data_IF_958253923670
#
_entry.id   IF_958253923670
#
_cell.length_a   1.000
_cell.length_b   1.000
_cell.length_c   1.000
_cell.angle_alpha   90.00
_cell.angle_beta   90.00
_cell.angle_gamma   90.00
#
_symmetry.space_group_name_H-M   'P 1'
#
loop_
_entity.id
_entity.type
_entity.pdbx_description
1 polymer ?
#
# COMPACT_ATOMS: atom_id res chain seq x y z
N UNK A 1 14.49 25.65 -20.47
CA UNK A 1 13.59 24.18 -19.70
C UNK A 1 14.37 24.00 -18.39
N UNK A 2 13.35 24.16 -17.50
CA UNK A 2 13.68 23.94 -16.35
C UNK A 2 13.29 22.53 -15.69
N UNK A 3 13.99 21.92 -14.50
CA UNK A 3 12.74 20.84 -13.59
C UNK A 3 12.32 21.09 -12.62
N UNK A 4 11.58 20.83 -12.57
CA UNK A 4 10.58 20.89 -10.82
C UNK A 4 10.51 19.27 -10.22
N UNK A 5 10.77 19.56 -9.19
CA UNK A 5 10.41 18.40 -8.29
C UNK A 5 9.33 18.38 -7.50
N UNK A 6 8.55 17.33 -7.66
CA UNK A 6 7.26 16.69 -6.56
C UNK A 6 7.96 15.93 -5.67
N UNK A 7 7.72 15.78 -4.48
CA UNK A 7 8.13 14.68 -3.35
C UNK A 7 7.16 13.87 -3.46
N UNK A 8 7.50 12.28 -3.67
CA UNK A 8 6.75 10.79 -2.90
C UNK A 8 7.26 10.84 -1.88
N UNK A 9 6.40 10.41 -1.04
CA UNK A 9 5.80 10.36 0.28
C UNK A 9 5.66 8.81 0.67
N UNK A 10 6.47 7.73 1.48
CA UNK A 10 6.17 6.83 2.28
C UNK A 10 5.03 6.54 3.27
N UNK A 11 4.29 6.28 3.08
CA UNK A 11 2.95 6.72 3.74
C UNK A 11 2.50 6.41 5.09
N UNK A 12 3.80 5.09 5.50
CA UNK A 12 3.73 4.32 7.02
C UNK A 12 4.91 5.18 7.58
N UNK A 13 5.39 6.37 7.08
CA UNK A 13 6.41 6.97 7.99
C UNK A 13 6.38 8.40 7.99
N UNK A 14 5.86 8.68 6.89
CA UNK A 14 5.64 10.32 6.17
C UNK A 14 7.19 10.86 5.50
N UNK A 15 8.16 9.93 5.60
CA UNK A 15 9.51 10.36 4.89
C UNK A 15 9.19 10.45 3.62
N UNK A 16 9.97 11.37 3.21
CA UNK A 16 10.45 11.83 1.33
C UNK A 16 10.89 10.25 0.51
N UNK A 17 10.42 9.75 0.50
CA UNK A 17 11.00 8.19 -0.67
C UNK A 17 11.31 8.78 -1.93
N UNK A 18 10.78 9.57 -2.68
CA UNK A 18 11.66 10.00 -3.80
C UNK A 18 11.19 11.46 -4.62
N UNK A 19 11.22 11.71 -5.77
CA UNK A 19 10.34 12.62 -6.60
C UNK A 19 10.05 12.45 -7.84
N UNK A 20 9.38 12.85 -8.48
CA UNK A 20 9.48 12.96 -9.91
C UNK A 20 9.70 14.27 -10.23
N UNK A 21 10.09 14.29 -11.27
CA UNK A 21 10.42 14.93 -12.16
C UNK A 21 9.60 15.65 -13.17
N UNK A 22 9.19 17.36 -12.77
CA UNK A 22 8.61 17.78 -13.73
C UNK A 22 8.99 18.91 -14.35
N UNK A 23 9.17 18.14 -15.85
CA UNK A 23 9.48 19.68 -17.41
C UNK A 23 8.90 20.70 -16.87
N UNK A 24 9.50 21.81 -16.76
CA UNK A 24 8.68 23.08 -17.00
C UNK A 24 9.77 23.93 -17.78
N UNK A 25 8.86 24.87 -19.00
CA UNK A 25 8.89 25.73 -20.25
C UNK A 25 9.11 26.82 -20.05
N UNK A 26 10.34 27.55 -19.25
CA UNK A 26 10.21 28.74 -18.91
C UNK A 26 10.25 29.57 -20.25
N UNK A 27 9.23 30.33 -21.10
CA UNK A 27 8.90 30.81 -22.15
C UNK A 27 8.58 32.47 -22.23
N UNK A 28 9.21 32.88 -20.80
CA UNK A 28 8.77 34.28 -20.39
C UNK A 28 9.27 35.40 -21.81
N UNK A 29 10.56 34.98 -22.13
CA UNK A 29 11.20 35.57 -23.53
C UNK A 29 9.99 35.22 -24.61
N UNK A 30 9.58 34.22 -25.22
CA UNK A 30 8.52 34.29 -26.34
C UNK A 30 7.48 34.51 -26.18
N UNK A 31 6.58 34.80 -24.80
CA UNK A 31 5.21 34.79 -24.67
C UNK A 31 4.62 34.25 -24.48
N UNK A 32 4.78 32.99 -24.55
CA UNK A 32 4.19 31.80 -24.96
C UNK A 32 3.73 30.88 -23.80
N UNK A 33 2.55 31.23 -22.86
CA UNK A 33 2.57 29.85 -21.45
C UNK A 33 2.03 28.68 -22.26
N UNK A 34 2.59 27.67 -21.91
CA UNK A 34 1.78 26.10 -22.61
C UNK A 34 2.21 25.43 -21.66
N UNK A 35 1.19 24.26 -21.27
CA UNK A 35 1.62 23.39 -20.36
C UNK A 35 2.70 22.35 -21.21
N UNK A 36 3.31 21.34 -20.56
CA UNK A 36 4.61 20.56 -21.05
C UNK A 36 3.66 19.56 -22.28
N UNK A 37 2.51 18.76 -21.54
CA UNK A 37 1.82 18.28 -22.68
C UNK A 37 1.99 18.80 -24.17
N UNK A 38 1.43 20.31 -24.15
CA UNK A 38 1.44 20.83 -25.61
C UNK A 38 3.19 20.94 -26.35
N UNK A 39 3.90 21.40 -25.18
CA UNK A 39 5.24 20.97 -25.42
C UNK A 39 5.73 19.73 -26.44
N UNK A 40 5.71 18.70 -25.28
CA UNK A 40 6.04 16.94 -26.22
C UNK A 40 5.12 17.16 -27.67
N UNK A 41 3.75 17.35 -27.54
CA UNK A 41 2.94 17.47 -29.00
C UNK A 41 3.23 17.95 -30.34
N UNK A 42 3.77 19.55 -29.65
CA UNK A 42 4.47 19.99 -30.70
C UNK A 42 5.96 19.41 -31.00
N UNK A 43 6.70 18.44 -29.95
CA UNK A 43 7.92 18.33 -30.62
C UNK A 43 7.91 17.33 -31.23
N UNK A 44 6.65 16.22 -31.19
CA UNK A 44 6.43 15.14 -31.81
C UNK A 44 5.70 15.32 -33.23
N UNK A 45 4.65 16.56 -33.19
CA UNK A 45 4.38 17.27 -34.31
C UNK A 45 5.85 17.68 -35.53
N UNK A 46 6.97 17.94 -35.07
CA UNK A 46 8.12 18.44 -35.58
C UNK A 46 9.30 17.50 -35.55
N UNK A 47 9.05 16.55 -35.45
CA UNK A 47 9.88 15.50 -35.32
C UNK A 47 10.97 15.49 -34.24
N UNK A 48 11.17 16.52 -33.56
CA UNK A 48 12.20 16.42 -32.52
C UNK A 48 12.09 15.86 -30.68
N UNK A 49 10.91 15.03 -31.03
CA UNK A 49 10.21 14.39 -29.42
C UNK A 49 11.40 13.48 -28.98
N UNK A 50 12.14 12.20 -29.58
CA UNK A 50 13.17 11.74 -28.96
C UNK A 50 14.57 12.85 -28.69
N UNK A 51 14.66 14.21 -29.26
CA UNK A 51 15.63 15.20 -28.93
C UNK A 51 15.72 15.51 -27.64
N UNK A 52 14.10 16.03 -27.90
CA UNK A 52 13.95 16.53 -25.77
C UNK A 52 13.49 15.66 -25.29
N UNK A 53 13.11 14.28 -25.49
CA UNK A 53 13.05 13.28 -24.74
C UNK A 53 14.38 12.57 -23.80
N UNK A 54 15.51 12.93 -24.58
CA UNK A 54 17.05 12.71 -24.36
C UNK A 54 17.32 13.18 -23.72
N UNK A 55 17.04 14.70 -23.76
CA UNK A 55 17.41 15.82 -23.17
C UNK A 55 16.90 16.37 -21.61
N UNK A 56 15.46 15.53 -21.66
CA UNK A 56 15.06 15.55 -20.19
C UNK A 56 16.02 14.26 -19.47
N UNK A 57 15.89 13.21 -20.17
CA UNK A 57 16.62 11.74 -19.62
C UNK A 57 17.98 12.11 -18.72
N UNK A 58 18.68 12.84 -19.74
CA UNK A 58 19.95 13.27 -19.16
C UNK A 58 20.07 14.19 -18.44
N UNK A 59 19.26 15.07 -18.03
CA UNK A 59 18.92 16.03 -17.19
C UNK A 59 18.54 15.82 -15.79
N UNK A 60 18.13 14.24 -15.79
CA UNK A 60 17.03 14.03 -15.00
C UNK A 60 18.69 12.60 -14.44
N UNK A 61 19.06 12.34 -14.99
CA UNK A 61 20.16 11.37 -14.53
C UNK A 61 21.21 12.17 -13.86
N UNK A 62 21.70 13.79 -13.91
CA UNK A 62 22.11 14.26 -13.73
C UNK A 62 21.47 15.07 -12.18
N UNK A 63 20.38 15.22 -12.24
CA UNK A 63 19.74 15.43 -11.29
C UNK A 63 20.15 14.50 -9.76
N UNK A 64 19.80 13.13 -10.08
CA UNK A 64 19.92 12.28 -9.30
C UNK A 64 20.81 12.33 -8.42
N UNK A 65 21.92 12.90 -9.22
CA UNK A 65 23.31 12.59 -8.48
C UNK A 65 23.24 13.49 -6.79
N UNK A 66 22.49 14.48 -6.56
CA UNK A 66 22.52 15.60 -5.53
C UNK A 66 21.05 15.64 -4.74
N UNK A 67 20.83 14.56 -4.95
CA UNK A 67 19.25 13.95 -4.12
C UNK A 67 19.62 13.65 -2.63
N UNK A 68 18.82 13.87 -1.53
CA UNK A 68 18.95 13.14 -0.41
C UNK A 68 19.38 11.48 -0.83
N UNK A 69 20.06 11.13 0.65
CA UNK A 69 20.02 9.35 0.49
C UNK A 69 19.27 9.27 0.38
N UNK A 70 19.31 7.53 0.25
CA UNK A 70 17.92 6.54 0.15
C UNK A 70 16.81 6.95 -0.73
N UNK A 71 16.79 8.34 -1.54
CA UNK A 71 15.89 9.14 -2.00
C UNK A 71 15.75 8.41 -3.60
N UNK A 72 14.65 8.08 -4.11
CA UNK A 72 14.76 7.99 -6.10
C UNK A 72 14.58 9.16 -6.75
N UNK A 73 14.35 9.29 -8.03
CA UNK A 73 14.10 10.10 -8.92
C UNK A 73 13.19 9.65 -10.01
N UNK A 74 12.08 9.88 -10.19
CA UNK A 74 10.72 9.40 -11.49
C UNK A 74 11.06 10.32 -12.35
N UNK A 75 11.45 9.70 -14.04
CA UNK A 75 11.28 10.69 -14.97
C UNK A 75 9.91 10.00 -16.38
N UNK A 76 9.45 10.79 -16.45
CA UNK A 76 8.49 10.17 -17.59
C UNK A 76 9.54 10.02 -19.06
N UNK A 77 8.65 8.45 -19.18
CA UNK A 77 9.26 8.26 -20.49
C UNK A 77 8.40 7.88 -21.54
N UNK A 78 7.84 8.11 -22.93
CA UNK A 78 6.89 7.70 -23.43
C UNK A 78 7.46 6.30 -24.23
N UNK A 79 7.03 4.99 -23.97
CA UNK A 79 7.72 3.89 -24.28
C UNK A 79 8.60 3.64 -26.08
N UNK A 80 7.76 3.95 -26.92
CA UNK A 80 7.96 4.07 -28.09
C UNK A 80 9.16 4.84 -28.28
N UNK A 81 9.58 5.93 -27.53
CA UNK A 81 11.08 6.65 -27.41
C UNK A 81 12.28 6.04 -27.29
N UNK A 82 11.95 4.96 -25.97
CA UNK A 82 13.34 3.76 -25.64
C UNK A 82 13.59 3.41 -26.49
N UNK A 83 12.90 2.80 -27.83
CA UNK A 83 14.00 2.64 -29.25
C UNK A 83 14.39 3.36 -29.89
N UNK A 84 14.56 4.66 -29.44
CA UNK A 84 15.11 5.95 -30.34
C UNK A 84 16.64 5.54 -29.94
N UNK A 85 17.76 5.54 -30.51
CA UNK A 85 19.26 5.83 -29.94
C UNK A 85 19.69 6.49 -29.42
N UNK A 86 18.66 7.86 -29.69
CA UNK A 86 19.29 9.34 -28.85
C UNK A 86 18.72 8.86 -27.69
N UNK A 87 17.49 8.42 -27.25
CA UNK A 87 16.90 8.36 -25.72
C UNK A 87 17.77 6.62 -25.05
N UNK A 88 17.74 5.95 -25.80
CA UNK A 88 18.85 4.97 -25.67
C UNK A 88 19.93 5.55 -25.06
N UNK A 89 20.60 5.95 -25.49
CA UNK A 89 22.01 6.25 -25.54
C UNK A 89 22.20 7.33 -23.90
N UNK A 90 20.82 8.12 -24.12
CA UNK A 90 20.95 9.00 -22.49
C UNK A 90 20.44 7.85 -21.64
N UNK A 91 20.24 7.11 -21.64
CA UNK A 91 20.20 6.13 -20.50
C UNK A 91 21.03 5.25 -20.25
N UNK A 92 21.62 4.74 -21.34
CA UNK A 92 22.94 3.41 -21.63
C UNK A 92 24.03 3.79 -21.61
N UNK A 93 24.37 5.22 -21.90
CA UNK A 93 25.90 5.35 -21.62
C UNK A 93 26.25 5.32 -20.32
N UNK A 94 24.87 5.84 -19.36
CA UNK A 94 25.07 5.59 -17.62
C UNK A 94 25.31 4.32 -17.55
N UNK A 95 26.51 4.14 -16.91
CA UNK A 95 27.21 2.63 -16.41
C UNK A 95 25.41 2.39 -14.78
N UNK A 96 25.10 2.77 -14.23
CA UNK A 96 24.92 2.98 -13.21
C UNK A 96 23.50 3.84 -13.02
N UNK A 97 22.14 3.16 -12.95
CA UNK A 97 20.86 3.71 -12.83
C UNK A 97 20.22 3.52 -11.43
N UNK A 98 20.90 2.82 -10.55
CA UNK A 98 20.60 3.06 -9.16
C UNK A 98 19.45 4.40 -9.16
N UNK A 99 18.71 4.08 -8.07
CA UNK A 99 17.63 5.30 -7.70
C UNK A 99 17.29 6.17 -8.76
N UNK A 100 17.16 5.90 -10.15
CA UNK A 100 16.31 6.18 -11.30
C UNK A 100 15.11 5.54 -11.11
N UNK A 101 13.97 5.98 -11.55
CA UNK A 101 12.32 5.10 -12.21
C UNK A 101 12.29 5.95 -13.66
N UNK A 102 11.78 4.86 -14.36
CA UNK A 102 11.54 5.10 -15.74
C UNK A 102 9.75 4.97 -15.76
N UNK A 103 9.25 6.25 -15.54
CA UNK A 103 7.87 5.92 -15.76
C UNK A 103 7.03 5.93 -17.03
N UNK A 104 6.49 4.99 -17.26
CA UNK A 104 5.85 4.58 -18.37
C UNK A 104 4.50 4.89 -18.56
N UNK A 105 4.35 5.97 -19.79
CA UNK A 105 2.94 6.10 -20.33
C UNK A 105 2.30 5.34 -20.95
N UNK A 106 0.84 4.68 -20.20
CA UNK A 106 -0.08 3.92 -21.46
C UNK A 106 -0.34 4.00 -22.35
N UNK A 107 -0.75 5.36 -22.73
CA UNK A 107 -1.07 5.68 -23.96
C UNK A 107 0.16 4.90 -25.02
N UNK A 108 1.20 5.20 -25.11
CA UNK A 108 2.38 4.41 -26.25
C UNK A 108 2.11 3.40 -26.83
N UNK A 109 1.75 2.92 -27.36
CA UNK A 109 1.61 1.57 -27.98
C UNK A 109 2.79 1.39 -28.70
N UNK A 110 3.89 1.45 -28.08
CA UNK A 110 5.29 0.00 -28.42
C UNK A 110 4.83 -1.13 -29.36
N UNK A 111 3.67 -1.48 -29.51
CA UNK A 111 3.20 -2.33 -29.65
C UNK A 111 3.08 -2.17 -31.34
N UNK A 112 2.18 -1.41 -32.11
CA UNK A 112 2.28 -1.12 -33.62
C UNK A 112 3.05 -1.34 -34.85
N UNK A 113 4.54 -1.42 -34.29
CA UNK A 113 5.19 -2.10 -35.20
C UNK A 113 5.41 -3.97 -34.59
N UNK A 114 5.70 -4.60 -35.47
CA UNK A 114 6.19 -6.02 -35.38
C UNK A 114 7.26 -6.24 -34.58
N UNK A 115 7.17 -6.82 -33.79
CA UNK A 115 8.16 -7.11 -32.40
C UNK A 115 8.77 -6.02 -31.74
N UNK A 116 7.52 -4.65 -31.86
CA UNK A 116 8.17 -3.42 -30.67
C UNK A 116 7.81 -4.04 -29.30
N UNK A 117 7.15 -4.76 -29.52
CA UNK A 117 7.03 -5.37 -27.82
C UNK A 117 8.40 -5.93 -27.02
N UNK A 118 8.72 -6.76 -27.79
CA UNK A 118 9.68 -7.38 -27.70
C UNK A 118 10.94 -6.68 -27.58
N UNK A 119 11.23 -5.82 -28.40
CA UNK A 119 12.26 -4.96 -28.36
C UNK A 119 12.26 -3.38 -26.86
N UNK A 120 10.98 -3.45 -27.03
CA UNK A 120 10.89 -2.97 -25.15
C UNK A 120 11.18 -3.08 -24.08
N UNK A 121 10.90 -4.71 -24.50
CA UNK A 121 10.92 -5.09 -22.57
C UNK A 121 12.77 -5.79 -23.11
N UNK A 122 13.02 -6.21 -24.14
CA UNK A 122 15.03 -5.87 -23.95
C UNK A 122 15.73 -5.05 -23.92
N UNK A 123 15.07 -3.23 -23.86
CA UNK A 123 15.77 -2.10 -23.18
C UNK A 123 15.48 -1.92 -21.89
N UNK A 124 13.91 -2.68 -21.47
CA UNK A 124 13.76 -2.00 -20.32
C UNK A 124 14.34 -3.36 -19.24
N UNK A 125 14.89 -4.45 -19.36
CA UNK A 125 16.05 -5.64 -18.70
C UNK A 125 17.47 -4.93 -18.87
N UNK A 126 18.08 -4.04 -19.64
CA UNK A 126 18.98 -3.36 -20.15
C UNK A 126 18.92 -2.42 -18.97
N UNK A 127 17.95 -1.67 -18.72
CA UNK A 127 18.09 -0.55 -17.92
C UNK A 127 17.26 -1.07 -15.92
N UNK A 128 16.95 -2.38 -16.16
CA UNK A 128 16.82 -3.12 -14.83
C UNK A 128 18.36 -3.24 -14.42
N UNK A 129 19.08 -4.18 -15.49
CA UNK A 129 20.05 -4.74 -15.60
C UNK A 129 21.04 -3.27 -14.88
N UNK A 130 21.44 -2.63 -14.86
CA UNK A 130 21.69 -1.33 -14.07
C UNK A 130 21.39 -0.60 -13.08
N UNK A 131 20.76 -1.28 -12.46
CA UNK A 131 19.42 -0.66 -11.05
C UNK A 131 18.09 0.20 -11.24
N UNK A 132 18.38 0.60 -12.54
CA UNK A 132 16.93 1.37 -12.66
C UNK A 132 15.48 0.63 -12.64
N UNK A 133 14.58 1.10 -11.75
CA UNK A 133 13.46 1.13 -11.61
C UNK A 133 12.20 1.31 -12.74
N UNK A 134 11.37 0.79 -12.88
CA UNK A 134 10.02 0.79 -13.67
C UNK A 134 8.95 1.02 -12.96
N UNK A 135 8.33 1.95 -13.95
CA UNK A 135 7.14 2.54 -13.15
C UNK A 135 6.05 2.61 -14.22
N UNK A 136 4.72 2.27 -13.69
CA UNK A 136 3.56 2.15 -14.29
C UNK A 136 2.95 3.46 -14.60
N UNK A 137 2.10 4.54 -15.44
CA UNK A 137 1.78 5.60 -15.17
C UNK A 137 0.14 5.12 -15.73
N UNK A 138 -1.12 5.42 -14.79
CA UNK A 138 -2.68 5.37 -15.03
C UNK A 138 -3.10 3.95 -15.12
N UNK A 139 -2.60 2.88 -13.88
CA UNK A 139 -2.72 1.86 -14.26
C UNK A 139 -4.31 1.57 -13.67
N UNK A 140 -5.42 1.54 -14.02
CA UNK A 140 -6.76 2.08 -13.32
C UNK A 140 -7.63 1.87 -14.54
N UNK A 141 -7.50 2.75 -15.96
CA UNK A 141 -8.21 2.88 -17.03
C UNK A 141 -9.20 1.84 -17.83
N UNK A 142 -8.53 0.86 -17.77
CA UNK A 142 -9.34 -0.70 -18.74
C UNK A 142 -8.47 -2.10 -18.34
N UNK A 143 -9.10 -2.78 -18.96
CA UNK A 143 -8.26 -4.10 -19.91
C UNK A 143 -6.56 -4.03 -20.65
N UNK A 144 -6.43 -2.86 -20.98
CA UNK A 144 -5.03 -2.66 -21.67
C UNK A 144 -4.22 -2.35 -20.40
N UNK A 145 -4.60 -1.86 -19.70
CA UNK A 145 -4.26 -1.39 -18.03
C UNK A 145 -3.02 -2.85 -17.56
N UNK A 146 -4.32 -3.75 -17.58
CA UNK A 146 -3.80 -4.70 -16.96
C UNK A 146 -2.84 -5.90 -17.37
N UNK A 147 -3.67 -5.78 -18.66
CA UNK A 147 -2.21 -6.61 -19.32
C UNK A 147 -0.76 -5.84 -19.76
N UNK A 148 -0.54 -4.80 -19.49
CA UNK A 148 0.64 -3.84 -19.60
C UNK A 148 1.04 -4.45 -18.35
N UNK A 149 0.67 -4.54 -17.26
CA UNK A 149 1.31 -4.40 -15.67
C UNK A 149 1.74 -5.93 -15.91
N UNK A 150 0.81 -6.61 -16.20
CA UNK A 150 1.55 -8.44 -16.14
C UNK A 150 3.19 -8.71 -16.98
N UNK A 151 3.05 -7.77 -18.08
CA UNK A 151 3.56 -7.92 -19.06
C UNK A 151 5.11 -7.07 -18.67
N UNK A 152 4.62 -5.88 -17.98
CA UNK A 152 6.14 -5.16 -17.35
C UNK A 152 6.39 -5.58 -16.88
N UNK A 153 5.54 -6.02 -15.72
CA UNK A 153 6.23 -6.11 -13.62
C UNK A 153 6.79 -4.85 -13.32
N UNK A 154 6.15 -3.40 -13.07
CA UNK A 154 6.65 -1.98 -12.64
C UNK A 154 7.04 -2.89 -11.06
N UNK A 155 7.99 -1.77 -10.71
CA UNK A 155 7.56 -1.78 -9.20
C UNK A 155 7.11 -0.90 -7.91
N UNK A 156 6.59 0.37 -9.58
CA UNK A 156 5.86 0.79 -8.69
C UNK A 156 4.65 1.10 -10.09
N UNK A 157 3.39 0.91 -9.16
CA UNK A 157 2.21 1.34 -9.91
C UNK A 157 1.31 2.59 -9.44
N UNK A 158 0.98 3.79 -10.48
CA UNK A 158 1.15 4.90 -10.26
C UNK A 158 -1.02 4.93 -9.81
N UNK A 159 -1.58 5.39 -9.26
CA UNK A 159 -3.20 5.52 -9.34
C UNK A 159 -3.53 7.17 -9.83
N UNK A 160 -3.78 7.31 -10.80
CA UNK A 160 -4.01 8.53 -11.16
C UNK A 160 -5.20 9.48 -10.35
N UNK A 161 -4.95 10.58 -10.82
CA UNK A 161 -6.42 11.64 -9.63
C UNK A 161 -7.85 11.35 -9.64
N UNK A 162 -8.12 10.52 -10.85
CA UNK A 162 -9.52 9.94 -11.12
C UNK A 162 -9.63 8.92 -9.87
N UNK A 163 -8.71 8.33 -9.74
CA UNK A 163 -8.99 7.56 -8.98
C UNK A 163 -9.03 7.90 -7.21
N UNK A 164 -8.23 8.79 -7.38
CA UNK A 164 -8.14 9.15 -5.53
C UNK A 164 -9.26 9.96 -5.25
N UNK A 165 -9.75 10.81 -6.30
CA UNK A 165 -10.16 12.08 -6.02
C UNK A 165 -11.76 11.54 -5.52
N UNK A 166 -12.20 12.24 -3.85
CA UNK A 166 -13.17 11.53 -3.39
C UNK A 166 -13.44 10.24 -2.53
N UNK A 167 -12.12 9.15 -2.75
CA UNK A 167 -12.06 8.14 -2.25
C UNK A 167 -12.70 8.33 -0.95
N UNK A 168 -12.74 9.00 0.00
CA UNK A 168 -13.17 9.11 1.40
C UNK A 168 -14.26 8.60 1.57
N UNK A 169 -15.30 9.36 0.79
CA UNK A 169 -16.51 8.91 0.25
C UNK A 169 -16.98 7.84 -0.16
N UNK A 170 -16.11 7.01 -0.91
CA UNK A 170 -16.37 6.04 -2.29
C UNK A 170 -15.73 4.66 -1.78
N UNK A 171 -16.80 3.60 -1.14
CA UNK A 171 -16.50 2.14 -0.91
C UNK A 171 -15.92 1.49 -2.15
N UNK A 172 -16.37 1.58 -3.15
CA UNK A 172 -16.03 1.09 -4.50
C UNK A 172 -14.43 1.40 -4.75
N UNK A 173 -14.04 2.41 -4.85
CA UNK A 173 -12.85 2.96 -5.00
C UNK A 173 -11.69 2.64 -3.99
N UNK A 174 -12.26 2.04 -2.96
CA UNK A 174 -11.58 1.42 -1.40
C UNK A 174 -11.32 0.04 -2.24
N UNK A 175 -12.29 -0.51 -2.56
CA UNK A 175 -12.05 -1.83 -3.02
C UNK A 175 -10.91 -2.08 -4.59
N UNK A 176 -11.30 -1.48 -5.28
CA UNK A 176 -10.24 -1.24 -6.40
C UNK A 176 -8.93 -1.11 -5.71
N UNK A 177 -8.58 -0.14 -4.92
CA UNK A 177 -7.37 0.48 -4.42
C UNK A 177 -6.97 -1.14 -3.60
N UNK A 178 -7.42 -1.57 -2.94
CA UNK A 178 -7.13 -2.76 -2.28
C UNK A 178 -6.64 -3.87 -3.31
N UNK A 179 -7.90 -3.91 -4.03
CA UNK A 179 -7.44 -5.21 -5.32
C UNK A 179 -5.93 -4.96 -6.51
N UNK A 180 -6.30 -3.44 -6.42
CA UNK A 180 -4.46 -3.34 -6.95
C UNK A 180 -3.36 -3.38 -6.39
N UNK A 181 -3.60 -2.97 -5.05
CA UNK A 181 -2.74 -3.28 -4.06
C UNK A 181 -2.29 -4.37 -3.81
N UNK A 182 -3.22 -5.61 -3.79
CA UNK A 182 -3.12 -6.76 -3.92
C UNK A 182 -2.51 -7.94 -4.76
N UNK A 183 -2.50 -6.94 -6.09
CA UNK A 183 -2.15 -7.53 -7.11
C UNK A 183 -0.27 -7.30 -7.67
N UNK A 184 -0.49 -5.89 -7.05
CA UNK A 184 1.13 -5.59 -7.59
C UNK A 184 1.76 -5.73 -6.11
N UNK A 185 1.26 -6.41 -5.00
CA UNK A 185 2.33 -6.33 -3.71
C UNK A 185 3.06 -8.14 -3.78
N UNK A 186 2.19 -8.71 -4.92
CA UNK A 186 2.23 -10.10 -5.38
C UNK A 186 3.49 -10.18 -6.35
N UNK A 187 3.35 -8.64 -6.99
CA UNK A 187 4.93 -8.93 -8.31
C UNK A 187 6.26 -8.22 -7.26
N UNK A 188 6.00 -7.84 -6.31
CA UNK A 188 7.31 -7.41 -5.23
C UNK A 188 7.42 -5.68 -5.92
N UNK A 189 5.84 -5.78 -5.75
CA UNK A 189 6.03 -3.93 -6.53
C UNK A 189 5.38 -3.08 -5.57
N UNK A 190 5.22 -1.55 -5.34
CA UNK A 190 4.67 -0.54 -4.29
C UNK A 190 3.57 -0.03 -5.03
N UNK A 191 2.21 0.40 -4.80
CA UNK A 191 1.20 1.68 -5.64
C UNK A 191 1.77 2.67 -5.10
N UNK A 192 1.59 3.98 -5.41
CA UNK A 192 2.16 5.21 -5.71
C UNK A 192 -0.03 5.51 -5.87
N UNK A 193 -0.66 6.33 -5.04
CA UNK A 193 -1.65 7.20 -5.41
C UNK A 193 -1.00 8.53 -5.42
N UNK A 194 -1.57 9.34 -6.52
CA UNK A 194 -1.28 10.37 -7.21
C UNK A 194 -2.51 11.66 -7.25
N UNK A 195 -2.10 12.64 -6.80
CA UNK A 195 -3.15 13.78 -6.78
C UNK A 195 -3.69 14.14 -5.57
N UNK A 196 -3.31 13.40 -4.18
CA UNK A 196 -4.15 13.73 -2.99
C UNK A 196 -4.07 15.08 -2.83
N UNK A 197 -5.49 15.69 -2.65
CA UNK A 197 -5.87 16.86 -2.56
C UNK A 197 -6.37 17.30 -1.43
N UNK A 198 -6.92 16.27 -0.62
CA UNK A 198 -7.50 16.84 0.66
C UNK A 198 -6.80 15.93 1.99
N UNK A 199 -7.10 16.33 3.47
CA UNK A 199 -6.62 15.34 4.69
C UNK A 199 -7.34 14.25 4.51
N UNK A 200 -8.33 14.28 4.08
CA UNK A 200 -9.60 13.08 4.25
C UNK A 200 -9.03 11.97 3.26
N UNK A 201 -8.60 12.63 2.09
CA UNK A 201 -8.24 11.72 1.06
C UNK A 201 -6.80 10.93 1.34
N UNK A 202 -6.14 11.69 1.91
CA UNK A 202 -4.78 10.96 2.47
C UNK A 202 -4.92 9.95 3.86
N UNK A 203 -5.94 10.62 4.33
CA UNK A 203 -6.26 9.75 5.58
C UNK A 203 -6.53 8.14 5.10
N UNK A 204 -7.45 8.58 4.44
CA UNK A 204 -7.87 7.16 3.94
C UNK A 204 -6.90 6.07 2.91
N UNK A 205 -5.83 7.45 2.07
CA UNK A 205 -4.96 5.85 1.30
C UNK A 205 -4.02 5.46 2.49
N UNK A 206 -3.80 6.13 3.16
CA UNK A 206 -3.05 5.74 4.03
C UNK A 206 -4.01 4.28 5.52
N UNK A 207 -4.79 4.37 5.67
CA UNK A 207 -5.61 3.89 5.91
C UNK A 207 -6.05 2.18 5.08
N UNK A 208 -6.17 2.42 3.90
CA UNK A 208 -6.20 1.17 3.06
C UNK A 208 -4.64 0.74 2.62
N UNK A 209 -3.46 1.22 3.66
CA UNK A 209 -2.34 0.42 3.65
C UNK A 209 -1.45 1.06 1.96
N UNK A 210 -1.69 2.11 1.43
CA UNK A 210 -0.83 1.89 0.12
C UNK A 210 0.86 2.94 0.23
N UNK A 211 1.39 2.16 -0.35
CA UNK A 211 2.69 2.42 0.68
C UNK A 211 3.03 3.85 -0.19
N UNK A 212 3.06 4.45 -1.02
CA UNK A 212 3.43 5.59 -1.27
C UNK A 212 2.36 6.59 -1.89
N UNK A 213 2.40 8.11 -1.46
CA UNK A 213 1.71 9.49 -2.02
C UNK A 213 2.32 10.03 -2.53
N UNK A 214 1.90 10.91 -3.58
CA UNK A 214 1.98 12.57 -4.28
C UNK A 214 1.23 13.14 -4.20
N UNK A 215 0.70 14.60 -3.88
CA UNK A 215 -0.30 15.32 -4.11
C UNK A 215 0.11 16.65 -3.06
N UNK A 216 -0.82 17.68 -3.45
CA UNK A 216 -0.62 19.22 -3.13
C UNK A 216 -0.52 19.30 -1.38
N UNK A 217 -1.55 18.13 -1.05
CA UNK A 217 -1.55 17.75 0.43
C UNK A 217 0.00 17.45 0.92
N UNK A 218 0.54 16.85 0.71
CA UNK A 218 2.07 16.55 0.63
C UNK A 218 3.05 17.49 0.71
N UNK A 219 3.18 18.02 -0.67
CA UNK A 219 3.38 19.31 -1.52
C UNK A 219 3.41 19.55 -2.65
N UNK A 220 3.45 20.50 -3.34
CA UNK A 220 3.28 21.34 -4.68
C UNK A 220 4.58 20.58 -5.31
N UNK A 221 4.61 20.61 -7.08
CA UNK A 221 5.80 20.63 -7.22
C UNK A 221 6.82 22.04 -7.41
N UNK A 222 8.25 22.01 -6.66
CA UNK A 222 8.82 23.10 -6.68
C UNK A 222 10.31 23.06 -7.14
N UNK A 223 10.75 24.03 -8.02
CA UNK A 223 12.17 24.13 -8.22
C UNK A 223 13.14 23.62 -7.49
N UNK A 224 13.03 23.55 -6.14
CA UNK A 224 13.90 23.05 -5.25
C UNK A 224 13.43 21.56 -4.69
N UNK A 225 14.12 20.51 -4.39
CA UNK A 225 14.06 19.72 -3.81
C UNK A 225 13.54 19.34 -2.36
N UNK A 226 12.47 19.55 -1.82
CA UNK A 226 11.93 19.34 -0.40
C UNK A 226 12.55 18.02 0.10
N UNK A 227 13.57 18.11 0.98
CA UNK A 227 14.05 16.83 2.17
C UNK A 227 12.80 15.96 2.92
N UNK A 228 12.01 16.91 3.50
CA UNK A 228 11.16 16.70 4.69
C UNK A 228 9.95 17.37 4.28
N UNK A 229 8.81 16.29 4.95
CA UNK A 229 7.65 17.54 5.15
C UNK A 229 7.72 17.67 6.69
N UNK A 230 6.29 18.80 6.92
CA UNK A 230 6.20 19.47 7.75
C UNK A 230 6.05 18.39 8.90
N UNK A 231 6.50 18.59 10.34
CA UNK A 231 6.26 18.29 11.44
C UNK A 231 4.46 17.38 11.53
N UNK A 232 3.91 18.01 11.70
CA UNK A 232 2.49 18.45 12.25
C UNK A 232 1.85 16.96 10.78
N UNK A 233 1.86 16.99 9.71
CA UNK A 233 1.60 16.18 8.75
C UNK A 233 2.44 14.84 8.66
N UNK A 234 3.90 15.22 9.58
CA UNK A 234 4.10 13.68 9.78
C UNK A 234 3.68 12.70 10.37
N UNK A 235 3.64 13.31 12.05
CA UNK A 235 3.06 12.81 12.84
C UNK A 235 1.18 12.13 12.50
N UNK A 236 0.14 13.48 11.75
CA UNK A 236 -0.49 12.91 11.36
C UNK A 236 -0.65 11.28 10.17
N UNK A 237 0.44 11.52 9.50
CA UNK A 237 0.27 10.29 8.56
C UNK A 237 0.70 9.07 10.02
N UNK A 238 1.69 9.12 10.57
CA UNK A 238 2.04 8.26 11.76
C UNK A 238 0.80 7.83 12.57
N UNK A 239 -0.14 8.58 12.92
CA UNK A 239 -0.82 7.96 13.89
C UNK A 239 -1.60 7.50 12.88
N UNK A 240 -2.36 7.55 11.41
CA UNK A 240 -3.01 7.39 10.56
C UNK A 240 -2.85 5.66 10.41
N UNK A 241 -1.50 5.93 9.99
CA UNK A 241 -0.66 4.90 9.33
C UNK A 241 -0.73 4.00 10.67
N UNK A 242 -0.37 4.14 12.31
CA UNK A 242 -0.34 3.20 13.14
C UNK A 242 -1.97 2.57 13.85
N UNK A 243 -3.23 3.48 13.65
CA UNK A 243 -4.26 2.98 13.54
C UNK A 243 -4.39 2.27 12.34
N UNK A 244 -4.08 2.08 11.13
CA UNK A 244 -4.47 1.04 10.37
C UNK A 244 -3.70 -0.07 10.81
N UNK A 245 -2.91 -0.49 10.96
CA UNK A 245 -1.76 -0.92 11.23
C UNK A 245 -2.46 -2.05 12.73
N UNK A 246 -2.73 -1.31 13.50
CA UNK A 246 -3.66 -1.85 14.31
C UNK A 246 -4.81 -2.58 14.67
N UNK A 247 -5.55 -2.09 13.56
CA UNK A 247 -6.62 -2.86 13.02
C UNK A 247 -6.55 -4.18 12.30
N UNK A 248 -5.22 -4.49 11.74
CA UNK A 248 -4.95 -5.96 11.59
C UNK A 248 -4.11 -6.80 12.58
N UNK A 249 -4.28 -6.39 13.50
CA UNK A 249 -4.07 -6.95 14.96
C UNK A 249 -4.74 -7.29 15.80
N UNK A 250 -4.74 -8.50 16.61
CA UNK A 250 -5.46 -8.94 17.74
C UNK A 250 -6.32 -8.63 19.05
N UNK A 251 -5.14 -6.89 19.37
CA UNK A 251 -5.66 -6.21 20.04
C UNK A 251 -6.45 -5.00 19.62
N UNK A 252 -6.79 -4.81 18.01
CA UNK A 252 -8.06 -4.37 17.67
C UNK A 252 -9.24 -4.91 17.88
N UNK A 253 -9.63 -5.87 18.43
CA UNK A 253 -10.57 -6.91 18.70
C UNK A 253 -10.83 -7.22 20.14
N UNK A 254 -9.81 -7.18 20.36
CA UNK A 254 -9.97 -7.35 22.39
C UNK A 254 -10.99 -6.47 23.09
N UNK A 255 -12.43 -7.60 23.32
CA UNK A 255 -12.79 -7.11 24.26
C UNK A 255 -12.50 -7.43 25.96
N UNK A 256 -13.45 -6.91 27.09
CA UNK A 256 -12.90 -6.96 28.20
C UNK A 256 -13.66 -8.08 28.51
N UNK A 257 -13.00 -9.23 29.37
CA UNK A 257 -13.89 -10.73 29.79
C UNK A 257 -13.96 -10.75 31.31
N UNK A 258 -14.50 -11.23 32.07
CA UNK A 258 -14.53 -11.53 33.70
C UNK A 258 -13.71 -12.52 33.47
N UNK A 259 -12.80 -12.47 34.39
CA UNK A 259 -10.96 -13.09 34.79
C UNK A 259 -11.65 -13.57 36.24
N UNK A 260 -10.95 -15.19 36.45
CA UNK A 260 -11.49 -15.81 38.23
C UNK A 260 -10.82 -16.86 38.21
N UNK A 261 -11.03 -17.19 39.29
CA UNK A 261 -10.69 -18.65 39.80
C UNK A 261 -12.19 -19.69 39.98
N UNK A 262 -13.43 -18.67 39.60
CA UNK A 262 -14.58 -19.26 40.26
C UNK A 262 -15.70 -19.55 38.93
N UNK A 263 -15.67 -21.10 38.35
CA UNK A 263 -16.07 -21.05 37.08
C UNK A 263 -17.80 -20.43 36.82
N UNK A 264 -18.51 -19.95 38.07
CA UNK A 264 -19.99 -19.60 37.74
C UNK A 264 -19.68 -17.71 37.33
N UNK A 265 -18.55 -16.95 37.75
CA UNK A 265 -18.73 -15.83 37.65
C UNK A 265 -17.50 -15.20 36.78
N UNK A 266 -16.89 -16.25 36.19
CA UNK A 266 -16.33 -15.94 34.70
C UNK A 266 -16.08 -16.51 33.43
N UNK A 267 -15.78 -15.78 32.50
CA UNK A 267 -15.10 -16.43 30.78
C UNK A 267 -13.74 -16.37 30.89
N UNK A 268 -12.81 -16.41 31.63
CA UNK A 268 -11.79 -16.96 32.07
C UNK A 268 -11.33 -17.54 33.30
N UNK A 269 -10.77 -18.54 33.18
CA UNK A 269 -10.82 -19.97 34.47
C UNK A 269 -9.70 -19.24 34.56
N UNK A 270 -8.87 -19.08 35.52
CA UNK A 270 -7.53 -19.63 36.27
C UNK A 270 -6.93 -20.51 36.78
N UNK A 271 -5.90 -21.14 36.74
CA UNK A 271 -5.71 -21.72 37.45
C UNK A 271 -4.90 -21.28 38.72
N UNK A 272 -4.55 -22.18 39.83
CA UNK A 272 -4.12 -21.66 41.74
C UNK A 272 -2.66 -21.28 40.80
N UNK A 273 -1.89 -21.26 40.15
CA UNK A 273 -0.73 -20.31 39.44
C UNK A 273 -0.81 -19.31 38.80
N UNK A 274 -2.44 -18.90 38.17
CA UNK A 274 -2.63 -17.55 37.96
C UNK A 274 -2.80 -17.75 36.88
N UNK A 275 -2.36 -18.92 36.32
CA UNK A 275 -2.45 -18.72 34.36
C UNK A 275 -3.63 -19.26 34.05
N UNK A 276 -3.84 -18.95 32.75
CA UNK A 276 -5.58 -19.64 32.12
C UNK A 276 -5.18 -20.87 31.53
N UNK A 277 -6.70 -21.45 31.99
CA UNK A 277 -6.76 -22.75 32.34
C UNK A 277 -8.01 -23.18 31.37
N UNK A 278 -8.84 -21.86 31.13
CA UNK A 278 -10.07 -22.28 30.34
C UNK A 278 -10.42 -21.10 29.45
N UNK A 279 -11.06 -21.31 28.65
CA UNK A 279 -12.26 -20.10 28.32
C UNK A 279 -13.43 -20.74 28.05
N UNK A 280 -14.44 -19.91 27.88
CA UNK A 280 -15.92 -20.12 27.92
C UNK A 280 -16.54 -19.94 26.61
N UNK A 281 -16.88 -21.35 26.32
CA UNK A 281 -17.15 -21.79 24.51
C UNK A 281 -19.02 -21.55 24.84
N UNK A 282 -19.46 -20.57 24.90
CA UNK A 282 -21.04 -20.51 24.88
C UNK A 282 -21.90 -21.18 23.92
N UNK A 283 -21.29 -21.63 22.28
CA UNK A 283 -21.70 -22.22 21.24
C UNK A 283 -21.30 -24.00 21.29
N UNK A 284 -20.47 -24.21 22.13
CA UNK A 284 -20.71 -25.82 22.11
C UNK A 284 -21.78 -26.86 22.19
N UNK A 285 -23.23 -25.81 22.33
CA UNK A 285 -24.33 -26.74 22.69
C UNK A 285 -25.42 -26.39 21.33
N UNK A 286 -25.87 -27.34 20.94
CA UNK A 286 -26.43 -27.70 19.21
C UNK A 286 -27.62 -26.92 20.00
N UNK A 287 -27.89 -26.98 17.98
CA UNK A 287 -29.20 -26.14 17.66
C UNK A 287 -30.74 -26.50 18.71
N UNK A 288 -30.53 -26.06 18.90
CA UNK A 288 -32.46 -26.13 20.39
C UNK A 288 -33.13 -24.75 20.14
N UNK A 289 -34.37 -24.54 19.64
CA UNK A 289 -35.05 -23.61 19.85
C UNK A 289 -35.65 -23.79 21.25
N UNK A 290 -35.42 -22.55 21.57
CA UNK A 290 -36.49 -22.29 22.73
C UNK A 290 -36.38 -22.79 24.43
N UNK A 291 -36.62 -22.04 25.73
CA UNK A 291 -37.40 -22.01 26.35
C UNK A 291 -36.43 -22.22 28.03
N UNK A 292 -36.89 -21.18 28.81
CA UNK A 292 -36.82 -21.75 30.47
C UNK A 292 -35.81 -20.99 31.14
N UNK A 293 -35.72 -20.45 31.70
CA UNK A 293 -34.91 -20.09 32.87
C UNK A 293 -35.65 -21.42 34.35
N UNK A 294 -34.57 -21.76 34.94
CA UNK A 294 -34.45 -22.41 36.05
C UNK A 294 -33.38 -22.95 36.95
N UNK A 295 -33.46 -22.46 37.87
CA UNK A 295 -32.33 -22.40 38.81
C UNK A 295 -31.75 -24.27 39.41
N UNK A 296 -30.61 -24.49 39.86
CA UNK A 296 -29.68 -25.38 40.44
C UNK A 296 -28.41 -25.24 39.83
N UNK A 297 -28.00 -24.59 40.91
CA UNK A 297 -26.46 -24.70 41.43
C UNK A 297 -25.79 -25.83 41.86
N UNK A 298 -25.17 -26.77 40.98
CA UNK A 298 -24.50 -28.23 40.93
C UNK A 298 -23.84 -28.59 39.64
N UNK A 299 -22.76 -29.01 39.64
CA UNK A 299 -21.57 -29.18 38.62
C UNK A 299 -21.78 -28.14 37.79
N UNK A 300 -20.53 -27.44 37.41
CA UNK A 300 -20.35 -26.87 36.40
C UNK A 300 -20.24 -27.24 35.21
N UNK A 301 -20.88 -26.93 34.31
CA UNK A 301 -21.22 -27.47 32.88
C UNK A 301 -19.74 -27.81 32.53
N UNK A 302 -18.67 -28.11 32.50
CA UNK A 302 -17.52 -28.48 31.99
C UNK A 302 -17.53 -28.55 30.15
N UNK A 303 -18.44 -28.81 29.67
CA UNK A 303 -18.67 -28.93 28.52
C UNK A 303 -18.47 -27.03 27.57
N UNK A 304 -19.09 -26.55 28.56
CA UNK A 304 -18.95 -25.37 28.02
C UNK A 304 -17.79 -24.38 28.17
N UNK A 305 -16.96 -25.12 28.51
CA UNK A 305 -15.29 -24.74 28.15
C UNK A 305 -14.05 -25.22 27.44
N UNK A 306 -13.41 -24.29 26.81
CA UNK A 306 -12.63 -24.88 25.92
C UNK A 306 -10.92 -24.43 26.09
N UNK A 307 -10.10 -25.37 25.87
CA UNK A 307 -9.10 -25.31 26.13
C UNK A 307 -8.34 -24.15 25.63
N UNK A 308 -7.40 -22.72 26.30
CA UNK A 308 -7.57 -21.33 25.72
C UNK A 308 -6.30 -21.69 24.59
N UNK A 309 -6.84 -21.02 23.62
CA UNK A 309 -5.98 -20.19 22.97
C UNK A 309 -5.69 -18.82 23.08
N UNK A 310 -3.82 -18.79 23.15
CA UNK A 310 -3.86 -17.73 23.95
C UNK A 310 -2.85 -16.74 22.39
N UNK A 311 -3.22 -15.50 23.27
CA UNK A 311 -2.36 -14.89 21.52
C UNK A 311 -2.09 -13.28 22.04
N UNK A 312 -0.98 -12.62 21.62
CA UNK A 312 -0.34 -11.50 22.26
C UNK A 312 -1.36 -10.40 21.18
N UNK A 313 -1.46 -9.49 22.25
CA UNK A 313 -2.10 -8.23 21.79
C UNK A 313 -1.74 -7.79 19.88
N UNK A 314 -0.31 -7.64 20.26
CA UNK A 314 0.69 -7.61 18.25
C UNK A 314 0.82 -8.77 17.61
N UNK A 315 -0.26 -9.78 17.93
CA UNK A 315 -0.47 -10.74 16.72
C UNK A 315 -1.16 -10.69 15.76
N UNK A 316 -0.72 -11.06 14.43
CA UNK A 316 -1.59 -10.93 13.48
C UNK A 316 -2.99 -11.11 13.23
N UNK A 317 -4.10 -10.88 12.93
CA UNK A 317 -5.28 -11.52 12.58
C UNK A 317 -5.11 -12.92 11.80
N UNK A 318 -4.87 -12.43 10.40
CA UNK A 318 -4.54 -14.06 10.07
C UNK A 318 -3.58 -14.83 10.27
N UNK A 319 -2.51 -14.82 11.43
CA UNK A 319 -1.86 -15.60 11.52
C UNK A 319 -2.90 -16.27 13.05
N UNK A 320 -3.33 -15.70 13.79
CA UNK A 320 -4.11 -15.62 14.83
C UNK A 320 -5.37 -16.59 14.17
N UNK A 321 -6.31 -16.23 13.07
CA UNK A 321 -6.90 -17.18 12.26
C UNK A 321 -6.47 -18.43 12.11
N UNK A 322 -4.92 -18.69 11.76
CA UNK A 322 -4.84 -19.95 11.06
C UNK A 322 -4.81 -21.13 12.22
N UNK A 323 -4.46 -20.31 13.27
CA UNK A 323 -3.95 -20.98 15.00
C UNK A 323 -5.07 -21.57 15.15
N UNK A 324 -6.20 -20.64 15.53
CA UNK A 324 -7.65 -20.73 15.72
C UNK A 324 -8.35 -21.72 14.60
N UNK A 325 -8.15 -22.15 13.32
CA UNK A 325 -8.48 -23.41 12.37
C UNK A 325 -8.02 -24.93 12.90
N UNK A 326 -6.61 -24.49 13.24
CA UNK A 326 -6.46 -25.99 13.66
C UNK A 326 -6.27 -26.88 15.13
N UNK A 327 -7.63 -25.94 15.99
CA UNK A 327 -8.17 -26.37 16.89
C UNK A 327 -9.00 -27.74 16.72
N UNK A 328 -9.03 -28.49 17.57
CA UNK A 328 -10.25 -29.24 17.66
C UNK A 328 -11.88 -29.04 17.13
N UNK A 329 -12.32 -29.83 16.52
CA UNK A 329 -13.74 -29.36 15.76
C UNK A 329 -14.76 -28.57 16.94
N UNK A 330 -15.17 -29.05 18.09
CA UNK A 330 -15.73 -28.74 18.81
C UNK A 330 -14.78 -27.50 19.61
N UNK A 331 -14.02 -26.94 19.87
CA UNK A 331 -12.98 -25.89 19.95
C UNK A 331 -12.61 -24.42 18.62
N UNK A 332 -12.83 -24.75 17.83
CA UNK A 332 -12.70 -23.86 16.99
C UNK A 332 -13.44 -22.40 16.89
N UNK A 333 -14.63 -22.61 17.29
CA UNK A 333 -15.23 -21.27 17.45
C UNK A 333 -15.37 -20.97 19.39
N UNK A 334 -14.26 -21.66 19.95
CA UNK A 334 -14.26 -20.61 21.48
C UNK A 334 -13.40 -19.62 21.11
N UNK A 335 -14.09 -18.89 22.17
CA UNK A 335 -13.18 -17.39 21.94
C UNK A 335 -11.81 -17.58 22.23
N UNK A 336 -10.88 -16.64 21.88
CA UNK A 336 -9.32 -16.60 22.08
C UNK A 336 -8.96 -15.94 23.38
N UNK A 337 -7.77 -15.96 23.79
CA UNK A 337 -7.04 -15.15 25.44
C UNK A 337 -6.14 -14.21 24.65
N UNK A 338 -6.10 -13.21 25.27
CA UNK A 338 -5.30 -12.33 24.68
C UNK A 338 -4.74 -11.63 25.80
N UNK A 339 -3.53 -11.98 26.08
CA UNK A 339 -2.31 -12.25 27.01
C UNK A 339 -1.37 -11.17 27.32
N UNK A 340 -1.12 -10.27 27.95
CA UNK A 340 0.66 -9.39 27.68
C UNK A 340 1.79 -10.61 28.07
N UNK A 341 2.65 -9.78 27.63
CA UNK A 341 4.51 -10.45 28.04
C UNK A 341 4.30 -11.32 29.20
N UNK A 342 3.71 -11.05 30.18
CA UNK A 342 3.99 -11.57 31.70
C UNK A 342 2.48 -12.52 31.68
N UNK A 343 1.73 -13.03 30.57
CA UNK A 343 0.42 -13.55 30.75
C UNK A 343 -0.45 -13.32 31.59
N UNK A 344 -0.72 -12.06 32.03
CA UNK A 344 -1.76 -11.35 32.77
C UNK A 344 -2.85 -11.32 31.15
N UNK A 345 -3.78 -11.85 31.64
CA UNK A 345 -5.43 -11.29 30.34
C UNK A 345 -5.84 -10.07 30.30
N UNK A 346 -5.38 -10.01 29.01
CA UNK A 346 -5.98 -8.25 28.35
C UNK A 346 -7.37 -8.90 28.21
N UNK A 347 -8.14 -9.34 28.14
CA UNK A 347 -9.54 -9.46 27.38
C UNK A 347 -9.29 -11.02 26.00
N UNK A 348 -10.59 -11.26 25.60
CA UNK A 348 -10.71 -12.38 25.08
C UNK A 348 -11.28 -11.71 23.26
N UNK A 349 -11.20 -12.47 22.51
CA UNK A 349 -11.64 -11.95 21.24
C UNK A 349 -12.28 -13.19 20.68
N UNK A 350 -13.44 -12.74 19.98
CA UNK A 350 -14.39 -13.93 19.61
C UNK A 350 -13.96 -14.02 18.43
N UNK A 351 -14.02 -15.51 17.70
CA UNK A 351 -13.65 -16.12 16.77
C UNK A 351 -14.67 -15.52 15.47
N UNK A 352 -15.90 -15.23 15.71
CA UNK A 352 -16.64 -14.24 14.78
C UNK A 352 -16.06 -12.90 14.40
N UNK A 353 -15.89 -12.09 15.22
CA UNK A 353 -15.14 -11.18 15.46
C UNK A 353 -14.35 -10.98 14.63
N UNK A 354 -12.82 -11.80 14.38
CA UNK A 354 -11.88 -12.28 13.84
C UNK A 354 -11.91 -12.87 12.98
N UNK A 355 -12.96 -13.49 12.38
CA UNK A 355 -13.17 -13.54 11.00
C UNK A 355 -14.43 -12.71 10.00
N UNK A 356 -14.91 -11.50 10.72
CA UNK A 356 -15.40 -10.28 10.52
C UNK A 356 -14.56 -9.77 9.88
N UNK A 357 -13.34 -9.25 10.75
CA UNK A 357 -11.89 -8.23 10.33
C UNK A 357 -11.54 -9.02 9.69
N UNK A 358 -11.07 -10.07 9.30
CA UNK A 358 -10.46 -11.05 8.55
C UNK A 358 -11.24 -11.12 6.96
N UNK A 359 -12.63 -10.55 7.07
CA UNK A 359 -13.52 -10.26 5.86
C UNK A 359 -12.98 -9.28 4.64
N UNK A 360 -12.59 -8.45 5.76
CA UNK A 360 -12.39 -6.56 5.49
C UNK A 360 -10.65 -6.36 5.11
N UNK A 361 -10.03 -7.21 6.08
CA UNK A 361 -8.35 -7.11 5.15
C UNK A 361 -8.16 -7.58 4.63
N UNK A 362 -8.68 -7.82 3.35
CA UNK A 362 -8.42 -8.77 2.97
C UNK A 362 -7.62 -8.75 0.95
#
# INVERSE_FOLDING_TARGET
>A
MSLHSQPIVELSTGAVAGYEVLSRFDTQASGITATPDRWFAAAEHWGVNAQLQARVVSTAVAMRQVLPPDTFLTVNVEPHLLLDERVAAALLEHGDLSRLVLELTEHTRAGDQPGGQARLLGVLEQVRARGAMIAMDDAGTGYAGLSQLLALRPHIVKLDRELISGIDADPVKHALVEVLGDLVGRMDGWVLAEGIETPAELETVVGLGVALGQGYVLARPAAVVLPELGEELVRDIQTWAGRAELDEHVLSLVRTARVGTDPASCEVLLGADGRVRAVRNAGAGGTGHGAAAGAGAGAADLSSWSPPLLVAPSASLAEVARRAATRRPEDVGAPLVCTDGQGVVVGVVAVADLLVALSRAR
#
